data_IF_284181441711
#
_entry.id   IF_284181441711
#
_cell.length_a   1.000
_cell.length_b   1.000
_cell.length_c   1.000
_cell.angle_alpha   90.00
_cell.angle_beta   90.00
_cell.angle_gamma   90.00
#
_symmetry.space_group_name_H-M   'P 1'
#
loop_
_entity.id
_entity.type
_entity.pdbx_description
1 polymer ?
#
# COMPACT_ATOMS: atom_id res chain seq x y z
N UNK A 1 5.57 14.82 -1.82
CA UNK A 1 6.14 14.32 -3.06
C UNK A 1 6.53 15.46 -2.97
N UNK A 2 7.62 16.14 -4.19
CA UNK A 2 8.11 17.17 -5.08
C UNK A 2 8.00 16.88 -6.44
N UNK A 3 7.86 16.07 -6.65
CA UNK A 3 7.29 15.35 -8.47
C UNK A 3 6.43 13.78 -8.65
N UNK A 4 5.82 14.08 -9.63
CA UNK A 4 5.41 12.45 -10.14
C UNK A 4 6.93 11.27 -9.75
N UNK A 5 8.09 11.52 -9.92
CA UNK A 5 8.94 10.30 -9.88
C UNK A 5 9.74 11.16 -8.95
N UNK A 6 9.47 12.45 -7.89
CA UNK A 6 10.91 12.42 -7.50
C UNK A 6 10.12 13.20 -5.47
N UNK A 7 10.83 13.30 -4.71
CA UNK A 7 10.25 13.45 -3.06
C UNK A 7 12.07 13.63 -2.32
N UNK A 8 11.53 14.30 -1.28
CA UNK A 8 12.74 14.22 -0.44
C UNK A 8 11.94 13.59 1.25
N UNK A 9 13.36 12.89 1.92
CA UNK A 9 12.90 12.11 2.66
C UNK A 9 14.34 12.82 4.03
N UNK A 10 13.37 12.61 4.75
CA UNK A 10 14.26 13.62 6.06
C UNK A 10 14.85 12.29 6.90
N UNK A 11 16.30 12.08 7.02
CA UNK A 11 16.83 11.14 7.13
C UNK A 11 18.00 11.47 8.77
N UNK A 12 18.10 11.06 9.74
CA UNK A 12 19.25 11.16 10.16
C UNK A 12 20.30 10.79 9.91
N UNK A 13 21.34 11.30 9.67
CA UNK A 13 22.93 11.23 9.40
C UNK A 13 23.56 12.47 10.16
N UNK A 14 24.95 11.40 10.82
CA UNK A 14 25.84 12.43 11.01
C UNK A 14 25.57 13.43 12.55
N UNK A 15 24.22 13.05 13.24
CA UNK A 15 24.18 13.50 14.23
C UNK A 15 22.87 14.87 13.88
N UNK A 16 22.23 14.55 12.69
CA UNK A 16 21.56 15.84 12.02
C UNK A 16 20.54 15.24 11.15
N UNK A 17 19.28 15.77 11.72
CA UNK A 17 18.08 15.70 10.38
C UNK A 17 18.32 16.58 9.00
N UNK A 18 18.90 15.84 7.81
CA UNK A 18 19.11 16.24 6.48
C UNK A 18 17.89 15.75 5.83
N UNK A 19 17.22 17.02 4.22
CA UNK A 19 16.68 16.32 3.82
C UNK A 19 17.23 15.58 2.78
N UNK A 20 17.44 14.39 2.42
CA UNK A 20 17.86 14.09 0.93
C UNK A 20 17.28 13.61 0.11
N UNK A 21 17.09 14.32 -1.28
CA UNK A 21 16.16 14.24 -2.26
C UNK A 21 16.21 12.73 -3.28
N UNK A 22 15.09 11.99 -3.28
CA UNK A 22 14.99 10.80 -4.11
C UNK A 22 14.51 10.70 -5.53
N UNK A 23 14.75 10.14 -5.86
CA UNK A 23 14.06 9.58 -7.46
C UNK A 23 13.33 7.95 -7.53
N UNK A 24 12.24 7.89 -7.88
CA UNK A 24 11.71 6.41 -7.54
C UNK A 24 11.08 6.21 -8.64
N UNK A 25 11.06 4.69 -9.38
CA UNK A 25 10.18 4.75 -10.13
C UNK A 25 8.76 4.86 -10.15
N UNK A 26 8.31 5.53 -11.36
CA UNK A 26 7.18 6.15 -11.43
C UNK A 26 5.76 4.38 -11.49
N UNK A 27 4.86 4.83 -10.71
CA UNK A 27 3.85 3.92 -11.01
C UNK A 27 2.46 4.14 -11.84
N UNK A 28 1.86 3.34 -12.70
CA UNK A 28 0.43 3.36 -12.95
C UNK A 28 -0.72 3.60 -12.39
N UNK A 29 -1.47 4.77 -11.93
CA UNK A 29 -2.17 4.68 -10.68
C UNK A 29 -3.08 4.39 -11.26
N UNK A 30 -3.71 4.33 -12.32
CA UNK A 30 -5.07 3.84 -13.48
C UNK A 30 -5.09 2.80 -13.42
N UNK A 31 -4.09 1.89 -13.69
CA UNK A 31 -3.99 0.30 -13.47
C UNK A 31 -4.17 0.14 -12.31
N UNK A 32 -3.82 0.87 -11.32
CA UNK A 32 -4.30 0.17 -9.76
C UNK A 32 -5.43 0.69 -9.29
N UNK A 33 -6.27 1.36 -10.28
CA UNK A 33 -7.40 1.80 -9.48
C UNK A 33 -7.73 2.82 -8.54
N UNK A 34 -6.76 3.58 -8.30
CA UNK A 34 -6.17 4.62 -7.10
C UNK A 34 -6.06 5.59 -7.23
N UNK A 35 -6.14 6.14 -8.51
CA UNK A 35 -5.89 7.42 -9.49
C UNK A 35 -6.74 8.60 -8.96
N UNK A 36 -7.77 8.14 -8.37
CA UNK A 36 -9.02 9.34 -7.97
C UNK A 36 -9.17 8.97 -6.28
N UNK A 37 -8.44 8.39 -5.75
CA UNK A 37 -8.11 7.72 -4.30
C UNK A 37 -7.21 8.72 -3.32
N UNK A 38 -7.47 9.28 -2.34
CA UNK A 38 -6.64 9.91 -1.66
C UNK A 38 -5.55 9.53 -0.80
N UNK A 39 -3.88 9.78 -1.24
CA UNK A 39 -3.13 9.78 -1.46
C UNK A 39 -2.68 9.74 0.48
N UNK A 40 -2.39 9.04 1.56
CA UNK A 40 -2.30 8.61 2.51
C UNK A 40 -0.36 9.17 2.75
N UNK A 41 0.24 9.28 3.61
CA UNK A 41 1.31 9.42 4.21
C UNK A 41 2.25 8.28 4.09
N UNK A 42 3.33 8.57 3.11
CA UNK A 42 4.02 7.13 2.45
C UNK A 42 5.33 7.14 3.69
N UNK A 43 5.08 5.54 3.82
CA UNK A 43 6.26 4.79 4.37
C UNK A 43 7.43 4.29 3.86
N UNK A 44 8.67 4.38 4.11
CA UNK A 44 9.97 3.89 4.09
C UNK A 44 9.92 2.42 4.54
N UNK A 45 9.82 1.38 3.66
CA UNK A 45 10.35 0.14 3.66
C UNK A 45 11.28 -0.58 3.12
N UNK A 46 12.41 -1.23 4.05
CA UNK A 46 13.38 -1.70 3.50
C UNK A 46 12.89 -3.70 3.37
N UNK A 47 13.45 -3.69 1.95
CA UNK A 47 12.86 -5.30 1.11
C UNK A 47 14.71 -5.93 0.49
N UNK A 48 15.39 -6.24 2.03
CA UNK A 48 16.36 -6.76 1.50
C UNK A 48 17.58 -5.53 1.58
N UNK A 49 18.09 -5.81 0.72
CA UNK A 49 19.58 -4.91 0.00
C UNK A 49 18.82 -3.53 -0.27
N UNK A 50 17.55 -3.46 -0.57
CA UNK A 50 16.62 -2.07 -1.36
C UNK A 50 15.41 -1.29 -0.31
N UNK A 51 15.17 0.16 -0.41
CA UNK A 51 14.34 0.56 0.00
C UNK A 51 13.14 0.86 -0.88
N UNK A 52 11.73 0.87 -0.40
CA UNK A 52 10.67 1.29 -1.70
C UNK A 52 10.15 1.90 -0.72
N UNK A 53 9.03 3.05 -1.62
CA UNK A 53 8.14 3.99 -0.58
C UNK A 53 6.73 3.12 -0.92
N UNK A 54 6.48 3.00 0.27
CA UNK A 54 4.95 2.38 0.51
C UNK A 54 3.79 3.26 0.00
N UNK A 55 3.64 3.80 -0.53
CA UNK A 55 2.26 4.61 -0.64
C UNK A 55 0.81 4.10 -0.60
N UNK A 56 0.21 4.76 0.93
CA UNK A 56 -1.59 4.03 0.81
C UNK A 56 -2.09 5.04 0.23
N UNK A 57 -3.22 3.95 -0.36
CA UNK A 57 -4.17 4.93 -0.55
C UNK A 57 -5.69 5.53 0.33
N UNK A 58 -6.68 5.90 0.35
CA UNK A 58 -7.44 6.12 1.51
C UNK A 58 -8.78 6.26 0.18
N UNK A 59 -10.17 5.83 0.47
CA UNK A 59 -11.17 5.65 -0.18
C UNK A 59 -12.44 4.87 -0.17
N UNK A 60 -13.81 5.32 0.09
CA UNK A 60 -14.69 4.74 0.49
C UNK A 60 -15.36 3.45 -0.80
N UNK A 61 -15.37 2.41 0.02
CA UNK A 61 -16.32 1.24 -1.04
C UNK A 61 -17.66 1.25 -0.69
N UNK A 62 -18.53 2.08 -1.25
CA UNK A 62 -20.31 1.47 -1.35
C UNK A 62 -20.48 0.26 -1.05
N UNK A 63 -21.02 -0.38 -0.41
CA UNK A 63 -21.49 -2.07 -0.34
C UNK A 63 -22.70 -1.97 -1.34
N UNK A 64 -23.01 -3.28 -1.36
CA UNK A 64 -23.77 -3.00 -2.73
C UNK A 64 -24.88 -3.53 -1.74
N UNK A 65 -26.50 -2.45 -1.36
CA UNK A 65 -27.65 -2.86 -1.21
C UNK A 65 -28.23 -3.44 -2.34
N UNK A 66 -28.19 -5.15 -1.91
CA UNK A 66 -29.36 -5.89 -2.55
C UNK A 66 -30.34 -6.57 -1.87
N UNK A 67 -31.13 -6.38 -2.46
CA UNK A 67 -32.35 -6.93 -1.46
C UNK A 67 -32.16 -8.13 -0.36
N UNK A 68 -32.76 -8.12 0.49
CA UNK A 68 -32.14 -9.26 1.53
C UNK A 68 -32.40 -10.82 1.19
N UNK A 69 -33.71 -11.14 0.51
CA UNK A 69 -33.49 -12.24 -0.39
C UNK A 69 -32.66 -12.61 -1.69
N UNK A 70 -31.36 -11.47 -2.20
CA UNK A 70 -30.75 -11.84 -2.99
C UNK A 70 -29.33 -11.85 -1.93
N UNK A 71 -29.30 -11.30 -0.57
CA UNK A 71 -28.07 -11.34 0.14
C UNK A 71 -27.63 -12.76 1.15
N UNK A 72 -26.15 -12.70 0.33
CA UNK A 72 -25.41 -14.13 0.75
C UNK A 72 -24.90 -14.25 2.43
N UNK A 73 -24.96 -15.26 3.58
CA UNK A 73 -24.58 -14.81 4.61
C UNK A 73 -23.07 -16.15 4.21
N UNK A 74 -21.96 -15.62 4.42
CA UNK A 74 -21.10 -15.98 4.18
C UNK A 74 -19.82 -16.16 6.01
N UNK A 75 -19.73 -17.50 6.55
CA UNK A 75 -19.29 -17.70 7.15
C UNK A 75 -17.83 -18.18 7.03
N UNK A 76 -16.69 -17.15 7.36
CA UNK A 76 -15.81 -17.46 6.99
C UNK A 76 -14.99 -18.06 8.80
N UNK A 77 -14.48 -18.96 9.20
CA UNK A 77 -13.19 -19.65 10.11
C UNK A 77 -12.23 -19.98 9.79
N UNK A 78 -11.14 -19.07 10.12
CA UNK A 78 -9.99 -19.16 10.28
C UNK A 78 -9.34 -19.84 11.24
N UNK A 79 -8.54 -20.79 10.40
CA UNK A 79 -7.53 -20.79 11.80
C UNK A 79 -5.92 -20.76 12.11
N UNK A 80 -5.81 -20.11 13.24
CA UNK A 80 -4.27 -19.48 12.87
C UNK A 80 -3.28 -20.03 12.60
N UNK A 81 -3.70 -21.56 12.37
CA UNK A 81 -1.99 -22.18 12.17
C UNK A 81 -1.86 -22.66 10.37
N UNK A 82 -2.65 -22.32 9.42
CA UNK A 82 -2.66 -22.52 8.17
C UNK A 82 -2.19 -21.89 7.66
N UNK A 83 -2.17 -20.18 8.04
CA UNK A 83 -1.62 -19.17 6.97
C UNK A 83 -0.75 -19.06 6.83
N UNK A 84 0.23 -20.01 7.28
CA UNK A 84 1.74 -19.78 6.66
C UNK A 84 1.79 -20.17 5.18
N UNK A 85 1.33 -21.41 5.11
CA UNK A 85 1.26 -22.11 3.57
C UNK A 85 1.10 -21.53 2.28
N UNK A 86 -0.07 -20.82 2.71
CA UNK A 86 -0.94 -20.25 1.59
C UNK A 86 -0.21 -18.98 0.58
N UNK A 87 1.06 -18.68 1.59
CA UNK A 87 1.77 -17.05 1.13
C UNK A 87 3.45 -17.51 0.78
N UNK A 88 3.60 -19.25 0.25
CA UNK A 88 4.69 -19.78 -0.28
C UNK A 88 4.93 -20.27 -1.42
N UNK A 89 3.41 -20.62 -2.18
CA UNK A 89 3.29 -20.85 -3.63
C UNK A 89 3.08 -19.59 -4.49
N UNK A 90 3.67 -18.90 -4.78
CA UNK A 90 3.54 -17.48 -5.71
C UNK A 90 4.06 -18.26 -6.94
N UNK A 91 3.23 -19.18 -7.51
CA UNK A 91 3.44 -19.85 -8.86
C UNK A 91 1.58 -19.34 -9.38
#
# INVERSE_FOLDING_TARGET
RTSDRAAKIKVFHQGDWVWLPITFKGQDLFKRNVWSMKECSPTLVRKGKRYALHIAYEGDVKLTQAELSKQRVCAARFRVNEFRSLFRDGR
#
